data_IF_916449490940
#
_entry.id   IF_916449490940
#
_cell.length_a   1.000
_cell.length_b   1.000
_cell.length_c   1.000
_cell.angle_alpha   90.00
_cell.angle_beta   90.00
_cell.angle_gamma   90.00
#
_symmetry.space_group_name_H-M   'P 1'
#
loop_
_entity.id
_entity.type
_entity.pdbx_description
1 polymer ?
#
# COMPACT_ATOMS: atom_id res chain seq x y z
N UNK A 1 9.45 5.06 27.14
CA UNK A 1 10.97 5.39 26.42
C UNK A 1 11.17 6.53 25.51
N UNK A 2 12.19 7.72 25.58
CA UNK A 2 12.73 8.42 24.90
C UNK A 2 12.74 8.12 23.56
N UNK A 3 12.33 9.00 22.39
CA UNK A 3 12.75 8.60 21.09
C UNK A 3 14.32 8.91 21.08
N UNK A 4 15.20 7.66 20.56
CA UNK A 4 16.29 8.13 20.36
C UNK A 4 17.46 8.95 18.92
N UNK A 5 15.96 9.41 18.55
CA UNK A 5 16.40 10.11 17.60
C UNK A 5 16.22 11.63 17.09
N UNK A 6 17.00 12.29 17.91
CA UNK A 6 16.50 13.83 18.02
C UNK A 6 18.28 14.06 17.57
N UNK A 7 18.32 13.91 16.36
CA UNK A 7 19.59 14.54 15.53
C UNK A 7 18.92 16.59 15.16
N UNK A 8 19.93 16.90 15.73
CA UNK A 8 20.48 18.28 15.56
C UNK A 8 19.92 18.76 13.56
N UNK A 9 18.76 19.53 13.88
CA UNK A 9 18.22 19.99 12.78
C UNK A 9 19.22 20.74 11.53
N UNK A 10 20.51 20.92 11.98
CA UNK A 10 21.57 21.16 11.20
C UNK A 10 22.19 20.07 10.80
N UNK A 11 22.10 19.08 10.63
CA UNK A 11 22.62 17.81 10.18
C UNK A 11 22.03 16.98 8.99
N UNK A 12 20.88 17.39 8.81
CA UNK A 12 19.93 16.76 7.39
C UNK A 12 19.65 17.55 6.03
N UNK A 13 19.62 17.29 5.06
CA UNK A 13 19.20 17.93 3.81
C UNK A 13 17.92 18.98 3.86
N UNK A 14 17.56 20.04 4.03
CA UNK A 14 16.42 20.66 3.73
C UNK A 14 16.04 20.91 1.84
N UNK A 15 14.70 20.56 1.97
CA UNK A 15 13.84 20.60 0.84
C UNK A 15 14.36 22.13 0.18
N UNK A 16 14.83 23.11 -0.54
CA UNK A 16 14.29 24.10 -0.68
C UNK A 16 13.70 24.44 -2.43
N UNK A 17 13.40 23.71 -3.12
CA UNK A 17 12.69 23.74 -3.86
C UNK A 17 12.02 22.14 -5.06
N UNK A 18 11.11 22.46 -5.37
CA UNK A 18 10.19 21.14 -6.00
C UNK A 18 9.93 21.63 -7.60
N UNK A 19 10.54 20.90 -8.63
CA UNK A 19 9.95 21.31 -10.03
C UNK A 19 8.85 19.96 -10.56
N UNK A 20 8.06 20.27 -11.26
CA UNK A 20 7.07 19.30 -11.93
C UNK A 20 8.17 19.01 -13.49
N UNK A 21 8.07 17.93 -13.31
CA UNK A 21 8.69 17.75 -14.81
C UNK A 21 7.98 16.77 -15.90
N UNK A 22 6.74 16.16 -15.39
CA UNK A 22 5.73 15.63 -16.29
C UNK A 22 4.02 16.00 -15.35
N UNK A 23 3.34 15.66 -16.34
CA UNK A 23 1.72 15.76 -16.24
C UNK A 23 0.72 14.98 -16.11
N UNK A 24 1.07 13.47 -16.21
CA UNK A 24 0.28 12.48 -16.51
C UNK A 24 -0.21 11.82 -15.22
N UNK A 25 -0.99 10.59 -15.00
CA UNK A 25 -1.44 10.24 -14.10
C UNK A 25 -0.12 10.05 -12.65
N UNK A 26 0.31 9.50 -13.23
CA UNK A 26 2.01 9.27 -12.15
C UNK A 26 3.06 10.75 -13.41
N UNK A 27 3.32 11.92 -11.50
CA UNK A 27 4.16 12.76 -12.07
C UNK A 27 5.28 12.51 -11.37
N UNK A 28 6.60 13.02 -12.76
CA UNK A 28 7.82 13.53 -12.21
C UNK A 28 7.95 14.53 -11.47
N UNK A 29 8.99 13.94 -10.28
CA UNK A 29 9.86 15.41 -9.69
C UNK A 29 10.78 15.72 -9.70
N UNK A 30 11.26 16.73 -9.62
CA UNK A 30 13.03 16.98 -9.07
C UNK A 30 12.45 17.94 -7.65
N UNK A 31 13.10 17.21 -7.11
CA UNK A 31 13.32 17.92 -5.41
C UNK A 31 14.63 18.03 -5.19
N UNK A 32 14.44 19.75 -4.88
CA UNK A 32 15.89 20.15 -4.77
C UNK A 32 16.56 20.26 -3.61
N UNK A 33 17.64 19.67 -2.68
CA UNK A 33 17.83 19.66 -1.56
C UNK A 33 19.03 20.99 -1.27
N UNK A 34 19.08 21.52 0.01
CA UNK A 34 20.17 22.35 0.17
C UNK A 34 21.22 21.23 1.55
N UNK A 35 22.43 20.81 1.15
CA UNK A 35 22.84 19.72 1.43
C UNK A 35 23.61 20.36 3.17
N UNK A 36 24.19 19.55 4.18
CA UNK A 36 24.97 20.39 5.07
C UNK A 36 25.97 20.85 4.87
N UNK A 37 26.80 20.69 3.85
CA UNK A 37 28.19 20.97 3.31
C UNK A 37 27.88 22.14 2.65
N UNK A 38 26.74 22.53 2.32
CA UNK A 38 26.28 24.26 1.40
C UNK A 38 26.32 23.29 -0.08
N UNK A 39 26.30 22.52 -0.62
CA UNK A 39 26.15 21.72 -1.92
C UNK A 39 24.67 21.79 -1.79
N UNK A 40 24.33 21.34 -3.49
CA UNK A 40 22.61 21.23 -3.84
C UNK A 40 23.13 19.94 -3.97
N UNK A 41 21.73 19.33 -3.81
CA UNK A 41 21.17 17.86 -4.76
C UNK A 41 19.82 17.77 -4.89
N UNK A 42 19.70 16.96 -6.12
CA UNK A 42 18.60 16.69 -7.06
C UNK A 42 18.48 15.54 -6.90
N UNK A 43 16.71 15.01 -6.16
CA UNK A 43 16.34 13.77 -6.38
C UNK A 43 15.33 13.57 -6.97
N UNK A 44 15.12 12.47 -7.87
CA UNK A 44 13.86 12.16 -9.02
C UNK A 44 12.94 11.40 -7.69
N UNK A 45 11.60 12.11 -7.98
CA UNK A 45 10.68 11.32 -7.55
C UNK A 45 9.09 11.11 -8.41
N UNK A 46 8.07 10.36 -7.90
CA UNK A 46 6.88 9.78 -8.32
C UNK A 46 5.86 10.50 -7.27
N UNK A 47 4.76 10.80 -8.31
CA UNK A 47 3.56 10.81 -7.30
C UNK A 47 2.50 10.99 -8.42
N UNK A 48 1.28 10.66 -7.60
CA UNK A 48 -0.20 11.15 -7.99
C UNK A 48 -0.31 12.35 -7.96
N UNK A 49 0.24 12.89 -6.48
CA UNK A 49 -0.37 14.39 -6.25
C UNK A 49 -0.05 15.47 -7.08
N UNK A 50 -0.75 16.45 -7.39
CA UNK A 50 -0.32 17.58 -7.69
C UNK A 50 0.98 18.45 -7.16
N UNK A 51 1.45 19.58 -7.67
CA UNK A 51 2.75 20.26 -7.01
C UNK A 51 2.05 20.77 -5.59
N UNK A 52 1.43 21.26 -5.60
CA UNK A 52 0.70 22.38 -4.45
C UNK A 52 0.63 20.60 -3.35
N UNK A 53 -0.35 19.92 -3.67
CA UNK A 53 -0.51 18.69 -2.93
C UNK A 53 0.40 18.17 -2.27
N UNK A 54 1.29 18.02 -3.43
CA UNK A 54 3.20 17.21 -3.42
C UNK A 54 3.94 17.85 -2.42
N UNK A 55 4.13 19.45 -2.31
CA UNK A 55 4.42 20.14 -1.15
C UNK A 55 4.42 20.08 0.03
N UNK A 56 3.01 19.95 0.18
CA UNK A 56 1.72 20.17 1.43
C UNK A 56 2.19 18.96 2.13
N UNK A 57 2.55 18.18 1.68
CA UNK A 57 2.71 16.51 2.16
C UNK A 57 4.23 16.50 2.47
N UNK A 58 5.27 17.42 1.78
CA UNK A 58 6.58 16.74 2.32
C UNK A 58 6.96 18.01 3.18
N UNK A 59 6.37 18.67 3.83
CA UNK A 59 6.42 20.16 4.53
C UNK A 59 5.55 19.12 6.04
N UNK A 60 4.60 18.50 5.65
CA UNK A 60 3.75 17.29 6.51
C UNK A 60 4.78 17.00 7.23
N UNK A 61 5.46 15.62 6.01
CA UNK A 61 6.34 15.18 6.47
C UNK A 61 7.55 15.36 7.48
N UNK A 62 8.17 16.60 6.59
CA UNK A 62 9.44 17.13 7.47
C UNK A 62 8.97 17.88 9.16
N UNK A 63 7.69 17.93 9.07
CA UNK A 63 6.84 18.29 10.54
C UNK A 63 6.58 17.24 11.37
N UNK A 64 6.57 15.92 10.50
CA UNK A 64 6.34 14.66 11.83
C UNK A 64 4.93 14.27 11.60
N UNK A 65 4.08 14.95 10.43
CA UNK A 65 2.86 14.75 10.68
C UNK A 65 2.57 13.78 9.45
N UNK A 66 1.47 13.12 9.83
CA UNK A 66 1.47 11.85 9.37
C UNK A 66 0.14 12.12 8.24
N UNK A 67 0.43 11.81 7.03
CA UNK A 67 -0.23 11.86 6.01
C UNK A 67 -1.40 10.40 5.63
N UNK A 68 -2.66 11.17 5.75
CA UNK A 68 -3.47 9.60 5.94
C UNK A 68 -3.25 8.94 4.18
N UNK A 69 -3.46 7.62 4.50
CA UNK A 69 -3.48 6.79 3.54
C UNK A 69 -3.76 6.84 2.42
N UNK A 70 -3.50 6.81 1.20
CA UNK A 70 -3.76 6.97 -0.47
C UNK A 70 -4.36 6.10 -0.35
N UNK A 71 -3.80 4.75 -0.10
CA UNK A 71 -4.30 3.29 -0.22
C UNK A 71 -4.60 2.36 0.37
N UNK A 72 -5.44 1.13 -0.08
CA UNK A 72 -5.37 -0.09 1.16
C UNK A 72 -4.96 -0.96 0.62
N UNK A 73 -3.96 -2.19 1.08
CA UNK A 73 -4.08 -3.41 1.43
C UNK A 73 -4.49 -4.21 2.33
N UNK A 74 -5.27 -5.42 1.37
CA UNK A 74 -5.96 -6.44 2.44
C UNK A 74 -5.89 -7.37 2.43
N UNK A 75 -5.54 -8.16 3.61
CA UNK A 75 -4.91 -9.41 3.91
C UNK A 75 -6.22 -9.65 4.55
N UNK A 76 -7.22 -10.28 4.03
CA UNK A 76 -8.32 -11.30 3.85
C UNK A 76 -8.60 -12.48 4.62
N UNK A 77 -9.11 -12.56 5.61
CA UNK A 77 -9.37 -14.04 5.97
C UNK A 77 -9.95 -14.47 6.42
N UNK A 78 -10.92 -15.75 5.82
CA UNK A 78 -12.38 -16.42 5.32
C UNK A 78 -12.42 -16.63 7.09
N UNK A 79 -13.86 -17.51 7.40
CA UNK A 79 -13.93 -18.54 8.43
C UNK A 79 -13.45 -19.76 8.84
N UNK A 80 -13.09 -20.29 7.35
CA UNK A 80 -12.53 -21.68 7.34
C UNK A 80 -10.93 -21.25 7.45
N UNK A 81 -10.07 -20.15 7.48
CA UNK A 81 -8.23 -20.18 8.05
C UNK A 81 -8.11 -20.30 6.39
N UNK A 82 -8.66 -19.38 5.36
CA UNK A 82 -7.91 -19.11 4.17
C UNK A 82 -7.41 -17.84 4.24
N UNK A 83 -6.48 -17.51 3.37
CA UNK A 83 -6.17 -16.30 3.06
C UNK A 83 -6.82 -15.64 1.72
N UNK A 84 -7.21 -14.72 1.39
CA UNK A 84 -7.82 -14.11 -0.14
C UNK A 84 -6.79 -13.59 -0.46
N UNK A 85 -6.26 -13.89 -1.74
CA UNK A 85 -5.56 -13.17 -2.58
C UNK A 85 -5.61 -13.04 -3.75
N UNK A 86 -5.15 -12.50 -4.83
CA UNK A 86 -5.32 -12.33 -6.12
C UNK A 86 -4.03 -12.57 -6.71
N UNK A 87 -4.28 -13.02 -8.28
CA UNK A 87 -3.40 -12.93 -9.28
C UNK A 87 -4.09 -11.48 -10.38
N UNK A 88 -3.32 -10.57 -10.43
CA UNK A 88 -3.56 -9.52 -11.13
C UNK A 88 -2.41 -9.58 -12.22
N UNK A 89 -2.75 -9.07 -13.19
CA UNK A 89 -1.86 -8.48 -14.53
C UNK A 89 -1.21 -7.12 -14.32
N UNK A 90 0.00 -7.13 -14.17
CA UNK A 90 0.48 -5.45 -13.68
C UNK A 90 1.29 -4.99 -14.92
N UNK A 91 0.78 -3.80 -15.46
CA UNK A 91 1.19 -3.39 -16.62
C UNK A 91 2.77 -3.10 -15.90
N UNK A 92 3.33 -2.22 -15.47
CA UNK A 92 4.54 -2.17 -15.20
C UNK A 92 5.47 -2.87 -15.02
N UNK A 93 5.09 -4.29 -14.83
CA UNK A 93 5.83 -5.83 -15.26
C UNK A 93 5.55 -6.63 -16.21
N UNK A 94 4.28 -6.19 -17.02
CA UNK A 94 4.23 -6.69 -17.91
C UNK A 94 3.77 -8.12 -17.80
N UNK A 95 3.26 -8.79 -16.61
CA UNK A 95 3.05 -10.15 -16.15
C UNK A 95 2.24 -10.24 -15.22
N UNK A 96 1.84 -11.15 -14.88
CA UNK A 96 0.72 -11.15 -13.62
C UNK A 96 1.73 -11.33 -12.41
N UNK A 97 0.87 -11.03 -11.34
CA UNK A 97 1.71 -10.55 -10.07
C UNK A 97 0.84 -11.02 -8.57
N UNK A 98 1.72 -11.91 -7.97
CA UNK A 98 0.26 -12.60 -6.80
C UNK A 98 0.57 -10.94 -5.83
N UNK A 99 -0.55 -10.77 -5.29
CA UNK A 99 -1.12 -9.56 -4.04
C UNK A 99 -2.10 -10.19 -3.41
N UNK A 100 -2.49 -9.35 -2.21
CA UNK A 100 -3.36 -8.97 -1.71
C UNK A 100 -4.59 -7.69 -2.56
N UNK A 101 -5.96 -8.00 -2.40
CA UNK A 101 -6.65 -7.19 -2.97
C UNK A 101 -6.11 -5.84 -2.39
N UNK A 102 -6.03 -4.71 -3.23
CA UNK A 102 -5.84 -3.71 -2.69
C UNK A 102 -6.14 -2.69 -4.02
N UNK A 103 -6.34 -1.07 -3.25
CA UNK A 103 -6.99 0.07 -4.32
C UNK A 103 -6.79 0.89 -3.39
N UNK A 104 -6.78 2.02 -4.52
CA UNK A 104 -6.87 3.24 -3.90
C UNK A 104 -8.41 3.92 -3.16
N UNK A 105 -7.88 4.59 -2.10
CA UNK A 105 -9.11 5.64 -1.43
C UNK A 105 -9.53 6.56 -2.31
N UNK A 106 -11.03 6.80 -2.14
CA UNK A 106 -11.39 7.85 -2.97
C UNK A 106 -11.42 9.44 -2.02
N UNK A 107 -11.74 10.40 -2.23
CA UNK A 107 -11.52 11.64 -1.56
C UNK A 107 -12.78 11.38 -0.38
N UNK A 108 -12.29 11.58 0.94
CA UNK A 108 -13.27 11.21 1.73
C UNK A 108 -14.00 10.07 1.94
N UNK A 109 -13.44 9.20 1.62
CA UNK A 109 -13.85 7.93 2.08
C UNK A 109 -13.40 7.43 3.05
N UNK A 110 -14.14 6.58 4.18
CA UNK A 110 -13.65 5.87 5.30
C UNK A 110 -12.88 4.71 5.57
N UNK A 111 -12.11 4.19 6.24
CA UNK A 111 -11.21 2.98 5.79
C UNK A 111 -11.81 1.59 5.61
N UNK A 112 -12.93 1.41 6.33
CA UNK A 112 -13.91 0.26 5.81
C UNK A 112 -14.80 0.65 4.61
N UNK A 113 -15.27 1.90 4.03
CA UNK A 113 -15.95 1.85 3.44
C UNK A 113 -15.28 1.35 1.84
N UNK A 114 -13.81 1.99 2.14
CA UNK A 114 -12.68 1.48 1.27
C UNK A 114 -12.27 0.20 0.85
N UNK A 115 -12.17 -0.45 2.04
CA UNK A 115 -12.14 -1.86 2.09
C UNK A 115 -13.18 -3.01 1.11
N UNK A 116 -14.17 -2.55 2.22
CA UNK A 116 -15.31 -3.38 1.50
C UNK A 116 -15.94 -3.15 0.05
N UNK A 117 -15.70 -1.83 -0.46
CA UNK A 117 -15.85 -1.38 -1.95
C UNK A 117 -14.68 -2.51 -2.50
N UNK A 118 -13.42 -2.22 -2.47
CA UNK A 118 -12.07 -2.94 -3.19
C UNK A 118 -12.50 -4.41 -2.91
N UNK A 119 -12.76 -4.89 -2.20
CA UNK A 119 -13.03 -6.10 -1.99
C UNK A 119 -14.31 -7.10 -2.65
N UNK A 120 -15.45 -5.78 -2.69
CA UNK A 120 -16.14 -6.39 -3.86
C UNK A 120 -16.09 -6.29 -4.98
N UNK A 121 -15.36 -5.19 -5.59
CA UNK A 121 -14.57 -4.85 -6.81
C UNK A 121 -14.07 -6.23 -7.32
N UNK A 122 -12.91 -6.68 -6.73
CA UNK A 122 -11.87 -6.90 -7.39
C UNK A 122 -11.91 -8.85 -6.80
N UNK A 123 -12.71 -8.84 -6.23
CA UNK A 123 -13.06 -10.38 -5.70
C UNK A 123 -14.18 -10.82 -5.28
N UNK A 124 -15.38 -10.16 -5.16
CA UNK A 124 -16.77 -10.40 -5.13
C UNK A 124 -16.81 -10.95 -3.68
N UNK A 125 -15.82 -10.54 -2.57
CA UNK A 125 -15.60 -10.36 -1.10
C UNK A 125 -16.69 -9.37 -0.77
N UNK A 126 -16.71 -9.39 1.15
CA UNK A 126 -17.31 -8.16 1.43
C UNK A 126 -16.45 -8.62 2.87
N UNK A 127 -16.31 -7.16 3.60
CA UNK A 127 -16.11 -7.57 5.11
C UNK A 127 -17.29 -8.22 5.62
N UNK A 128 -17.40 -9.20 6.61
CA UNK A 128 -17.70 -9.85 7.37
C UNK A 128 -18.32 -9.31 8.61
N UNK A 129 -19.82 -9.20 8.87
CA UNK A 129 -20.68 -8.40 9.65
C UNK A 129 -20.89 -8.70 10.75
N UNK A 130 -20.27 -9.42 11.09
CA UNK A 130 -20.87 -10.98 11.98
C UNK A 130 -19.41 -11.06 12.63
N UNK A 131 -18.32 -10.45 12.85
CA UNK A 131 -16.97 -10.66 13.00
C UNK A 131 -16.41 -9.91 14.20
N UNK A 132 -17.69 -8.26 14.32
CA UNK A 132 -17.72 -7.16 15.02
C UNK A 132 -16.34 -6.78 14.87
N UNK A 133 -15.79 -5.94 16.17
CA UNK A 133 -14.57 -5.47 15.89
C UNK A 133 -13.17 -6.42 15.35
N UNK A 134 -13.50 -7.35 15.21
CA UNK A 134 -12.18 -8.29 13.86
C UNK A 134 -12.21 -8.24 12.70
N UNK A 135 -13.62 -7.58 12.21
CA UNK A 135 -13.87 -7.37 10.90
C UNK A 135 -12.79 -6.98 10.34
N UNK A 136 -12.22 -5.52 11.09
CA UNK A 136 -11.38 -4.68 10.08
C UNK A 136 -10.66 -4.29 10.67
N UNK A 137 -9.02 -5.10 11.27
CA UNK A 137 -8.02 -4.81 12.06
C UNK A 137 -6.87 -4.12 11.17
N UNK A 138 -6.74 -2.69 11.37
CA UNK A 138 -5.78 -1.63 10.52
C UNK A 138 -4.04 -2.11 11.36
N UNK A 139 -3.22 -1.94 10.68
CA UNK A 139 -1.86 -1.30 11.06
C UNK A 139 -1.81 0.02 11.75
N UNK A 140 -1.39 0.72 12.95
CA UNK A 140 -1.24 1.30 13.79
C UNK A 140 -1.45 2.52 12.95
N UNK A 141 -0.14 2.72 11.57
CA UNK A 141 -0.09 3.94 10.52
C UNK A 141 0.06 2.99 9.32
N UNK A 142 -0.46 4.07 8.26
CA UNK A 142 0.14 3.66 6.66
C UNK A 142 1.41 3.42 6.62
N UNK A 143 1.85 2.82 5.96
CA UNK A 143 3.51 2.39 5.58
C UNK A 143 3.85 3.13 4.32
N UNK A 144 4.91 3.73 3.76
CA UNK A 144 5.21 3.84 2.90
C UNK A 144 5.46 2.66 1.57
N UNK A 145 4.72 3.15 0.33
CA UNK A 145 5.06 2.01 -0.56
C UNK A 145 6.35 1.60 -1.29
N UNK A 146 7.16 2.74 -1.12
CA UNK A 146 8.60 2.63 -1.90
C UNK A 146 9.34 3.99 -1.31
N UNK A 147 9.97 4.02 -0.27
CA UNK A 147 10.54 5.27 0.60
C UNK A 147 11.28 5.94 -0.70
N UNK A 148 12.31 5.60 -1.64
CA UNK A 148 13.30 5.59 -2.66
C UNK A 148 12.74 6.19 -3.68
N UNK A 149 11.37 6.07 -4.14
CA UNK A 149 10.75 6.23 -5.29
C UNK A 149 9.26 7.39 -5.16
N UNK A 150 8.75 7.15 -4.07
CA UNK A 150 7.60 7.55 -4.35
C UNK A 150 6.72 8.40 -2.47
N UNK A 151 5.83 9.19 -2.92
CA UNK A 151 5.31 9.29 -1.84
C UNK A 151 3.60 8.67 -1.40
N UNK A 152 3.43 7.62 -2.08
CA UNK A 152 2.38 6.60 -1.76
C UNK A 152 2.62 6.35 -0.59
N UNK A 153 1.26 6.40 0.12
CA UNK A 153 1.13 5.68 1.59
C UNK A 153 0.04 4.89 1.94
N UNK A 154 0.10 3.20 1.93
CA UNK A 154 -0.36 1.90 2.20
C UNK A 154 -0.68 1.78 3.41
N UNK A 155 -2.17 1.76 3.62
CA UNK A 155 -2.41 1.08 5.07
C UNK A 155 -3.13 -0.79 5.11
N UNK A 156 -2.10 -1.18 5.16
CA UNK A 156 -2.53 -2.37 5.93
C UNK A 156 -3.18 -3.20 6.53
N UNK A 157 -4.42 -3.48 5.99
CA UNK A 157 -5.53 -3.95 7.05
C UNK A 157 -5.37 -5.82 7.03
N UNK A 158 -6.01 -6.55 8.53
CA UNK A 158 -6.31 -7.68 7.93
C UNK A 158 -7.79 -8.05 8.75
N UNK A 159 -8.23 -8.61 7.97
CA UNK A 159 -9.90 -8.28 7.41
C UNK A 159 -10.67 -9.32 7.61
N UNK A 160 -11.53 -10.09 8.20
CA UNK A 160 -12.31 -11.16 8.00
C UNK A 160 -13.08 -10.97 6.85
N UNK A 161 -13.45 -11.82 5.79
CA UNK A 161 -14.37 -11.68 4.78
C UNK A 161 -14.74 -13.27 4.57
N UNK A 162 -16.06 -13.19 3.54
CA UNK A 162 -16.83 -13.76 3.62
C UNK A 162 -17.22 -13.44 1.49
N UNK A 163 -17.91 -14.54 1.02
CA UNK A 163 -18.00 -14.45 -0.36
C UNK A 163 -19.28 -13.73 -0.59
N UNK A 164 -19.80 -12.52 -0.88
CA UNK A 164 -20.71 -11.71 -1.62
C UNK A 164 -21.34 -11.78 -2.29
N UNK A 165 -20.97 -11.99 -3.19
CA UNK A 165 -20.87 -11.81 -4.68
C UNK A 165 -19.94 -12.49 -5.62
N UNK A 166 -20.13 -12.04 -7.27
CA UNK A 166 -19.12 -11.83 -8.61
C UNK A 166 -18.40 -10.84 -8.22
N UNK A 167 -16.85 -10.84 -8.21
CA UNK A 167 -16.45 -9.91 -8.99
C UNK A 167 -16.53 -8.53 -9.93
N UNK A 168 -16.64 -7.54 -10.01
CA UNK A 168 -16.93 -6.92 -10.83
C UNK A 168 -15.78 -5.60 -11.13
N UNK A 169 -14.71 -6.38 -11.44
CA UNK A 169 -13.03 -5.36 -11.61
C UNK A 169 -13.74 -4.32 -12.45
N UNK A 170 -13.12 -3.24 -12.95
CA UNK A 170 -12.91 -2.28 -14.20
C UNK A 170 -12.15 -2.76 -14.80
N UNK A 171 -12.83 -1.95 -16.49
CA UNK A 171 -12.59 -3.05 -17.57
C UNK A 171 -10.85 -2.90 -17.88
N UNK A 172 -9.99 -2.58 -17.20
CA UNK A 172 -8.62 -2.58 -17.34
C UNK A 172 -7.95 -3.60 -16.23
N UNK A 173 -8.62 -3.85 -15.50
CA UNK A 173 -8.09 -4.78 -15.08
C UNK A 173 -8.05 -6.48 -14.86
N UNK A 174 -6.95 -7.17 -14.88
CA UNK A 174 -7.35 -8.32 -14.99
C UNK A 174 -6.99 -8.61 -13.64
N UNK A 175 -7.77 -9.66 -12.70
CA UNK A 175 -7.96 -10.06 -11.76
C UNK A 175 -8.43 -11.44 -11.81
N UNK A 176 -7.83 -12.53 -10.95
CA UNK A 176 -8.34 -14.21 -10.94
C UNK A 176 -8.09 -13.80 -8.94
N UNK A 177 -9.39 -13.63 -8.39
CA UNK A 177 -9.14 -14.27 -7.01
C UNK A 177 -8.83 -15.36 -6.64
N UNK A 178 -8.03 -16.14 -5.83
CA UNK A 178 -8.03 -17.22 -5.29
C UNK A 178 -7.73 -17.17 -3.73
N UNK A 179 -8.17 -18.49 -3.11
CA UNK A 179 -8.71 -19.06 -2.15
C UNK A 179 -6.35 -19.68 -1.33
N UNK A 180 -5.91 -19.44 -0.54
CA UNK A 180 -4.81 -19.76 0.02
C UNK A 180 -4.93 -20.68 1.51
N UNK A 181 -5.41 -21.94 1.97
CA UNK A 181 -5.26 -21.97 2.95
C UNK A 181 -4.00 -22.08 3.94
N UNK A 182 -3.95 -21.07 4.82
CA UNK A 182 -3.05 -20.98 6.15
C UNK A 182 -2.20 -21.79 5.92
N UNK A 183 -2.29 -23.46 6.13
CA UNK A 183 -1.46 -24.15 6.44
C UNK A 183 -0.45 -25.00 5.20
N UNK A 184 -1.03 -24.05 3.92
CA UNK A 184 -0.06 -24.71 2.24
C UNK A 184 0.74 -23.26 2.25
N UNK A 185 0.38 -21.81 3.10
CA UNK A 185 1.08 -20.91 2.85
C UNK A 185 2.65 -21.16 2.70
N UNK A 186 3.35 -22.38 3.59
CA UNK A 186 4.85 -22.60 3.41
C UNK A 186 5.20 -23.16 2.34
N UNK A 187 4.07 -24.27 1.84
CA UNK A 187 4.48 -25.03 0.64
C UNK A 187 4.71 -24.01 -0.68
N UNK A 188 3.11 -23.17 -0.88
CA UNK A 188 2.83 -22.20 -1.73
C UNK A 188 4.05 -21.05 -1.97
N UNK A 189 4.96 -20.38 -0.58
CA UNK A 189 5.95 -19.56 -0.86
C UNK A 189 7.00 -20.52 -1.60
N UNK A 190 7.54 -21.71 -1.17
CA UNK A 190 8.24 -22.99 -1.84
C UNK A 190 8.44 -22.61 -3.27
N UNK A 191 6.91 -23.22 -3.63
CA UNK A 191 6.72 -23.41 -4.91
C UNK A 191 6.37 -22.92 -5.98
N UNK A 192 6.06 -21.51 -5.70
CA UNK A 192 5.55 -19.96 -5.93
C UNK A 192 6.63 -19.86 -7.15
N UNK A 193 5.93 -19.73 -8.55
CA UNK A 193 6.97 -18.74 -9.60
C UNK A 193 6.77 -17.43 -10.28
N UNK A 194 5.37 -17.52 -9.95
CA UNK A 194 4.54 -16.15 -10.47
C UNK A 194 5.30 -14.62 -9.75
N UNK A 195 5.68 -13.83 -10.11
CA UNK A 195 6.53 -12.85 -9.17
C UNK A 195 5.14 -12.33 -8.53
N UNK A 196 5.69 -11.63 -7.00
CA UNK A 196 4.38 -11.26 -6.25
C UNK A 196 4.95 -10.51 -5.49
N UNK A 197 4.56 -9.15 -5.17
CA UNK A 197 4.46 -8.27 -4.26
C UNK A 197 4.78 -8.61 -2.94
N UNK A 198 5.83 -7.49 -3.18
CA UNK A 198 6.55 -7.68 -1.31
C UNK A 198 5.76 -7.31 -0.36
N UNK A 199 4.52 -6.29 -0.22
CA UNK A 199 3.40 -6.81 0.95
C UNK A 199 2.73 -7.82 0.89
N UNK A 200 2.47 -8.69 -0.03
CA UNK A 200 2.14 -10.17 -0.22
C UNK A 200 2.94 -10.75 0.32
N UNK A 201 4.42 -11.00 -0.29
CA UNK A 201 5.52 -12.23 0.36
C UNK A 201 5.48 -11.85 2.25
N UNK A 202 5.63 -10.77 2.54
CA UNK A 202 6.06 -10.57 4.11
C UNK A 202 4.93 -11.12 4.80
N UNK A 203 3.61 -10.87 4.51
CA UNK A 203 2.55 -11.10 5.23
C UNK A 203 2.13 -12.52 4.69
N UNK A 204 2.72 -13.00 3.85
CA UNK A 204 2.29 -14.83 4.10
C UNK A 204 3.49 -15.03 4.66
N UNK A 205 4.81 -14.51 4.63
CA UNK A 205 5.72 -14.96 5.65
C UNK A 205 5.48 -15.06 7.02
N UNK A 206 4.93 -13.94 7.75
CA UNK A 206 4.30 -13.79 9.06
C UNK A 206 3.22 -14.90 8.85
N UNK A 207 2.58 -15.58 8.36
CA UNK A 207 1.51 -16.37 8.31
C UNK A 207 1.82 -17.74 8.16
N UNK A 208 3.29 -18.12 7.75
CA UNK A 208 4.24 -19.29 7.69
C UNK A 208 4.35 -19.59 9.05
N UNK A 209 4.88 -18.24 9.60
CA UNK A 209 6.04 -18.60 10.87
C UNK A 209 5.48 -18.51 11.96
N UNK A 210 4.05 -18.77 11.97
CA UNK A 210 2.64 -18.75 13.04
C UNK A 210 2.32 -20.04 13.61
N UNK A 211 2.34 -20.65 12.47
CA UNK A 211 1.62 -22.15 12.26
C UNK A 211 2.90 -23.12 12.04
#
# INVERSE_FOLDING_TARGET
>A
MPNPMTTSASAIPQLSDIRQVSDGWIKKYVLVYAMPDGSTYEYESASRKNLDAYRAELAGNAAGVASPADAVCIAGQTATGELLLIREFRYPLNSWCIAFPAGLKEPGEDLATCVDRELREETGYALRTDAGDAALQPLPQAGYSSTGLTDETVHVVFAQVEKAADAQPEPAEFIEPFLLPIADVPRFLAENTTPIGTRAQLVLEAFARRH
#
